data_IF_173705875415
#
_entry.id   IF_173705875415
#
_cell.length_a   1.000
_cell.length_b   1.000
_cell.length_c   1.000
_cell.angle_alpha   90.00
_cell.angle_beta   90.00
_cell.angle_gamma   90.00
#
_symmetry.space_group_name_H-M   'P 1'
#
loop_
_entity.id
_entity.type
_entity.pdbx_description
1 polymer ?
#
# COMPACT_ATOMS: atom_id res chain seq x y z
N UNK A 1 11.63 -2.70 37.30
CA UNK A 1 12.02 -1.69 36.46
C UNK A 1 12.69 -2.26 35.43
N UNK A 2 12.34 -1.75 34.37
CA UNK A 2 12.78 -1.47 33.02
C UNK A 2 12.02 -1.11 31.67
N UNK A 3 11.60 0.00 31.90
CA UNK A 3 10.98 0.45 30.01
C UNK A 3 12.04 0.18 29.24
N UNK A 4 11.37 -0.39 27.79
CA UNK A 4 12.14 -0.53 26.59
C UNK A 4 10.74 -0.56 25.41
N UNK A 5 10.11 0.52 25.33
CA UNK A 5 10.05 1.33 24.48
C UNK A 5 10.42 0.82 23.44
N UNK A 6 9.65 0.59 22.14
CA UNK A 6 10.38 0.46 20.91
C UNK A 6 9.04 0.54 19.89
N UNK A 7 9.21 1.53 18.73
CA UNK A 7 8.00 2.05 17.72
C UNK A 7 8.17 2.31 16.48
N UNK A 8 7.45 1.44 15.18
CA UNK A 8 8.05 0.78 14.43
C UNK A 8 6.35 1.09 12.93
N UNK A 9 6.40 2.02 12.35
CA UNK A 9 6.03 2.17 10.97
C UNK A 9 4.19 1.68 10.30
N UNK A 10 3.71 2.48 10.20
CA UNK A 10 2.45 2.54 9.14
C UNK A 10 2.94 3.50 7.64
N UNK A 11 2.34 2.10 6.70
CA UNK A 11 2.06 2.67 5.16
C UNK A 11 2.38 4.25 4.74
N UNK A 12 2.79 4.49 3.44
CA UNK A 12 3.36 5.05 2.61
C UNK A 12 2.79 4.63 1.12
N UNK A 13 1.58 4.62 1.01
CA UNK A 13 1.23 4.59 -0.44
C UNK A 13 0.40 6.00 -1.00
N UNK A 14 1.51 6.50 -1.43
CA UNK A 14 0.56 7.31 -2.44
C UNK A 14 0.98 7.67 -3.99
N UNK A 15 0.45 8.28 -4.85
CA UNK A 15 1.25 9.10 -5.78
C UNK A 15 0.77 10.66 -6.56
N UNK A 16 1.39 11.37 -7.16
CA UNK A 16 0.43 12.45 -7.93
C UNK A 16 1.02 12.65 -9.54
N UNK A 17 0.06 12.57 -10.33
CA UNK A 17 0.39 13.66 -11.26
C UNK A 17 -1.76 14.01 -11.65
N UNK A 18 -1.14 15.16 -11.71
CA UNK A 18 -2.92 16.18 -11.67
C UNK A 18 -3.88 15.34 -12.71
N UNK A 19 -4.85 15.44 -12.17
CA UNK A 19 -5.83 15.19 -12.08
C UNK A 19 -7.05 15.55 -11.40
N UNK A 20 -7.60 16.57 -12.22
CA UNK A 20 -8.79 17.94 -11.61
C UNK A 20 -9.99 16.95 -10.97
N UNK A 21 -10.64 17.78 -10.33
CA UNK A 21 -12.00 16.71 -9.51
C UNK A 21 -13.07 16.51 -9.88
N UNK A 22 -13.12 15.51 -10.26
CA UNK A 22 -14.53 14.25 -10.45
C UNK A 22 -14.29 12.92 -10.00
N UNK A 23 -14.40 12.61 -9.16
CA UNK A 23 -14.95 11.29 -8.06
C UNK A 23 -15.36 11.14 -6.80
N UNK A 24 -16.92 10.93 -6.38
CA UNK A 24 -17.50 10.72 -5.51
C UNK A 24 -16.24 9.88 -3.99
N UNK A 25 -16.08 10.92 -3.36
CA UNK A 25 -15.21 10.51 -2.30
C UNK A 25 -15.49 9.40 -1.79
N UNK A 26 -14.76 7.61 -1.92
CA UNK A 26 -14.75 6.64 -1.32
C UNK A 26 -14.91 6.83 0.19
N UNK A 27 -16.03 6.42 0.52
CA UNK A 27 -16.33 6.85 1.65
C UNK A 27 -15.82 5.70 2.51
N UNK A 28 -15.33 5.57 3.81
CA UNK A 28 -14.99 4.69 4.97
C UNK A 28 -15.79 3.85 5.17
N UNK A 29 -15.81 2.58 5.24
CA UNK A 29 -17.01 1.59 5.39
C UNK A 29 -17.42 2.00 7.02
N UNK A 30 -18.74 2.28 6.95
CA UNK A 30 -19.45 2.81 8.09
C UNK A 30 -19.39 1.61 8.87
N UNK A 31 -19.39 0.33 9.10
CA UNK A 31 -19.56 -0.85 9.47
C UNK A 31 -18.44 -1.24 10.33
N UNK A 32 -17.00 -0.65 9.58
CA UNK A 32 -15.81 -0.86 10.27
C UNK A 32 -15.33 0.29 11.11
N UNK A 33 -16.65 1.05 11.95
CA UNK A 33 -16.97 2.40 13.00
C UNK A 33 -17.89 2.17 13.72
N UNK A 34 -18.16 0.68 14.19
CA UNK A 34 -19.04 0.16 14.68
C UNK A 34 -18.04 -0.41 16.21
N UNK A 35 -18.69 -0.04 16.96
CA UNK A 35 -18.23 -0.79 18.55
C UNK A 35 -16.90 -0.02 19.31
N UNK A 36 -16.77 0.08 20.68
CA UNK A 36 -16.22 0.91 20.95
C UNK A 36 -14.53 0.61 20.83
N UNK A 37 -13.92 -0.78 20.54
CA UNK A 37 -12.93 -1.11 19.76
C UNK A 37 -12.29 -0.44 19.06
N UNK A 38 -13.35 0.36 18.11
CA UNK A 38 -12.96 1.43 16.46
C UNK A 38 -13.01 2.54 16.94
N UNK A 39 -13.15 3.16 18.32
CA UNK A 39 -13.63 4.29 18.66
C UNK A 39 -12.09 5.31 17.89
N UNK A 40 -10.59 4.30 18.21
CA UNK A 40 -9.83 5.62 17.62
C UNK A 40 -9.53 5.49 16.07
N UNK A 41 -10.54 4.80 14.94
CA UNK A 41 -10.65 4.95 13.65
C UNK A 41 -11.28 5.83 13.46
N UNK A 42 -13.07 5.71 14.09
CA UNK A 42 -14.25 6.80 14.57
C UNK A 42 -13.64 8.24 14.26
N UNK A 43 -12.47 8.32 15.27
CA UNK A 43 -11.61 9.61 15.41
C UNK A 43 -10.78 10.11 14.25
N UNK A 44 -10.46 9.44 13.83
CA UNK A 44 -9.52 9.88 12.67
C UNK A 44 -10.68 10.11 11.35
N UNK A 45 -11.74 9.29 10.72
CA UNK A 45 -12.57 9.15 9.75
C UNK A 45 -13.41 10.14 10.66
N UNK A 46 -14.35 10.96 11.55
CA UNK A 46 -14.71 12.20 11.76
C UNK A 46 -14.03 13.42 11.79
N UNK A 47 -12.93 13.48 12.58
CA UNK A 47 -11.87 14.51 12.75
C UNK A 47 -10.34 14.72 12.44
N UNK A 48 -10.25 14.02 11.09
CA UNK A 48 -9.33 14.41 10.46
C UNK A 48 -8.75 15.97 10.30
N UNK A 49 -7.41 15.86 10.40
CA UNK A 49 -6.50 16.89 10.06
C UNK A 49 -6.72 17.31 8.72
N UNK A 50 -6.56 16.33 7.62
CA UNK A 50 -5.93 15.92 6.37
C UNK A 50 -6.75 14.87 5.39
N UNK A 51 -7.70 15.18 4.88
CA UNK A 51 -8.15 13.80 4.15
C UNK A 51 -7.46 14.17 2.65
N UNK A 52 -7.49 13.40 1.84
CA UNK A 52 -6.87 13.20 0.33
C UNK A 52 -7.29 11.69 -0.11
N UNK A 53 -8.10 11.82 -1.68
CA UNK A 53 -8.02 11.11 -2.50
C UNK A 53 -6.95 11.11 -3.19
N UNK A 54 -6.46 9.81 -3.90
CA UNK A 54 -5.79 9.71 -5.13
C UNK A 54 -6.05 8.72 -5.56
N UNK A 55 -6.53 9.29 -7.18
CA UNK A 55 -6.71 7.78 -8.42
C UNK A 55 -5.58 7.55 -9.42
N UNK A 56 -6.20 6.18 -10.27
CA UNK A 56 -4.81 6.60 -11.62
C UNK A 56 -4.07 5.70 -11.02
N UNK A 57 -3.76 5.18 -10.27
CA UNK A 57 -2.40 5.04 -9.68
C UNK A 57 -2.67 3.22 -10.11
N UNK A 58 -1.18 2.86 -11.54
CA UNK A 58 -1.77 2.30 -11.70
C UNK A 58 -0.49 1.27 -11.93
N UNK A 59 -0.13 -0.23 -11.38
CA UNK A 59 0.77 -1.24 -10.93
C UNK A 59 0.52 -1.80 -12.42
N UNK A 60 1.94 -2.17 -12.99
CA UNK A 60 1.94 -3.44 -13.66
C UNK A 60 1.32 -5.37 -13.00
N UNK A 61 0.95 -5.73 -14.04
CA UNK A 61 0.22 -7.11 -13.00
C UNK A 61 -1.16 -7.21 -13.07
N UNK A 62 -1.81 -8.27 -12.35
CA UNK A 62 -2.54 -8.68 -11.67
C UNK A 62 -3.10 -8.25 -11.10
N UNK A 63 -4.32 -8.48 -10.57
CA UNK A 63 -5.54 -7.50 -9.60
C UNK A 63 -5.01 -8.94 -8.51
N UNK A 64 -4.75 -9.75 -8.51
CA UNK A 64 -4.37 -11.17 -7.11
C UNK A 64 -3.21 -10.95 -7.23
N UNK A 65 -2.66 -10.57 -7.70
CA UNK A 65 -1.03 -10.66 -7.12
C UNK A 65 -0.75 -9.09 -6.15
N UNK A 66 -1.91 -8.27 -6.41
CA UNK A 66 -1.26 -6.91 -6.02
C UNK A 66 -2.22 -7.33 -4.59
N UNK A 67 -3.30 -8.01 -4.67
CA UNK A 67 -4.21 -8.13 -3.52
C UNK A 67 -3.27 -8.99 -2.52
N UNK A 68 -2.74 -10.26 -3.02
CA UNK A 68 -1.80 -11.17 -2.41
C UNK A 68 -0.71 -10.51 -1.44
N UNK A 69 -0.29 -9.02 -1.93
CA UNK A 69 1.22 -8.61 -1.28
C UNK A 69 0.41 -7.59 -0.33
N UNK A 70 -0.14 -6.83 -0.38
CA UNK A 70 -1.15 -5.44 -0.14
C UNK A 70 -1.68 -6.30 1.69
N UNK A 71 -2.44 -7.68 1.42
CA UNK A 71 -2.67 -8.09 2.33
C UNK A 71 -1.72 -9.24 3.23
N UNK A 72 -0.33 -9.03 2.67
CA UNK A 72 0.87 -9.74 2.71
C UNK A 72 2.39 -8.36 3.60
N UNK A 73 2.03 -7.22 4.44
CA UNK A 73 2.70 -6.58 4.35
C UNK A 73 4.22 -6.49 4.78
N UNK A 74 4.26 -7.65 5.37
CA UNK A 74 5.59 -7.94 5.79
C UNK A 74 6.23 -8.76 4.85
N UNK A 75 5.80 -9.82 4.19
CA UNK A 75 6.22 -10.78 2.80
C UNK A 75 6.53 -9.72 1.56
N UNK A 76 5.69 -8.67 1.48
CA UNK A 76 5.76 -7.42 0.63
C UNK A 76 7.03 -6.84 0.69
N UNK A 77 7.37 -6.27 2.01
CA UNK A 77 8.24 -5.62 2.66
C UNK A 77 9.90 -6.60 1.78
N UNK A 78 9.96 -7.65 2.66
CA UNK A 78 10.80 -9.03 2.05
C UNK A 78 11.41 -8.66 0.92
N UNK A 79 10.24 -9.18 -0.02
CA UNK A 79 10.16 -8.95 -1.28
C UNK A 79 10.59 -8.10 -2.06
N UNK A 80 10.52 -6.45 -1.90
CA UNK A 80 10.68 -5.08 -2.14
C UNK A 80 12.34 -4.75 -1.78
N UNK A 81 12.95 -5.28 -0.64
CA UNK A 81 14.03 -5.34 -0.04
C UNK A 81 15.02 -6.72 -1.11
N UNK A 82 14.82 -7.99 -1.00
CA UNK A 82 15.22 -8.84 -2.26
C UNK A 82 15.33 -8.28 -2.97
N UNK A 83 14.63 -7.51 -3.76
CA UNK A 83 14.42 -6.97 -5.49
C UNK A 83 15.50 -5.54 -5.37
N UNK A 84 15.77 -5.13 -4.49
CA UNK A 84 16.62 -3.78 -4.07
C UNK A 84 16.04 -2.85 -4.41
N UNK A 85 14.47 -2.80 -4.57
CA UNK A 85 14.02 -1.45 -4.40
C UNK A 85 13.41 -0.60 -3.46
N UNK A 86 13.61 -1.43 -2.32
CA UNK A 86 12.89 -0.75 -0.80
C UNK A 86 13.99 -1.14 -0.05
N UNK A 87 14.30 -0.51 1.72
CA UNK A 87 14.92 -0.60 2.54
C UNK A 87 14.19 -0.59 3.69
N UNK A 88 12.40 -0.41 3.61
CA UNK A 88 11.67 -0.50 4.63
C UNK A 88 12.25 -2.17 5.42
N UNK A 89 11.42 -2.39 6.86
CA UNK A 89 11.24 -3.31 7.27
C UNK A 89 9.88 -3.49 7.48
N UNK A 90 9.14 -4.40 7.60
CA UNK A 90 8.26 -4.65 8.23
C UNK A 90 8.01 -6.15 9.07
N UNK A 91 7.55 -5.84 10.10
CA UNK A 91 7.40 -7.45 11.76
C UNK A 91 5.97 -7.62 11.65
N UNK A 92 5.38 -8.70 11.23
CA UNK A 92 3.53 -8.83 12.02
C UNK A 92 3.76 -8.86 13.53
N UNK A 93 2.72 -8.78 13.77
CA UNK A 93 2.66 -8.48 15.28
C UNK A 93 1.39 -9.52 15.98
N UNK A 94 0.54 -9.95 15.20
CA UNK A 94 -0.44 -10.24 15.30
C UNK A 94 -1.29 -10.70 13.85
N UNK A 95 -2.25 -10.86 13.65
CA UNK A 95 -3.45 -11.98 12.66
C UNK A 95 -3.39 -10.93 11.57
N UNK A 96 -3.79 -9.37 12.22
CA UNK A 96 -3.95 -8.60 11.26
C UNK A 96 -2.91 -7.16 11.37
N UNK A 97 -2.37 -7.13 12.40
CA UNK A 97 -1.07 -5.92 13.29
C UNK A 97 0.18 -6.08 12.43
N UNK A 98 0.79 -5.09 12.25
CA UNK A 98 2.18 -5.31 11.71
C UNK A 98 2.70 -3.68 12.50
N UNK A 99 4.02 -3.74 11.77
CA UNK A 99 4.85 -3.17 12.63
C UNK A 99 6.12 -2.58 11.54
N UNK A 100 6.38 -1.26 11.17
CA UNK A 100 7.17 -1.25 10.28
C UNK A 100 8.42 -0.20 10.41
N UNK A 101 9.76 -0.06 9.35
CA UNK A 101 10.25 1.15 9.50
C UNK A 101 10.83 1.53 8.38
N UNK A 102 10.55 2.67 7.80
CA UNK A 102 10.95 3.55 6.19
C UNK A 102 12.43 3.87 6.33
N UNK A 103 13.04 3.90 7.39
CA UNK A 103 14.12 4.35 7.48
C UNK A 103 14.62 5.89 7.18
N UNK A 104 13.25 6.61 7.20
CA UNK A 104 13.81 7.88 6.27
C UNK A 104 12.27 8.92 7.04
N UNK A 105 12.00 8.50 8.15
CA UNK A 105 11.65 9.26 9.12
C UNK A 105 9.94 8.82 9.96
N UNK A 106 9.50 7.95 9.30
CA UNK A 106 7.96 7.67 9.52
C UNK A 106 8.32 6.12 10.12
N UNK A 107 7.54 6.15 11.18
CA UNK A 107 7.59 4.83 12.00
C UNK A 107 5.90 4.48 13.11
N UNK A 108 5.48 3.76 13.95
CA UNK A 108 3.74 3.54 14.06
C UNK A 108 3.46 1.98 13.70
N UNK A 109 2.57 1.54 13.87
CA UNK A 109 2.01 0.32 14.04
C UNK A 109 0.28 0.38 12.87
N UNK A 110 0.45 -0.88 11.79
CA UNK A 110 -0.79 -0.72 11.25
C UNK A 110 -1.49 -1.96 11.74
N UNK A 111 -2.85 -1.86 11.42
CA UNK A 111 -3.71 -2.93 11.19
C UNK A 111 -4.45 -2.77 9.81
N UNK A 112 -4.81 -4.19 9.66
CA UNK A 112 -5.77 -3.97 8.28
C UNK A 112 -7.16 -4.65 8.69
N UNK A 113 -8.28 -3.60 8.56
CA UNK A 113 -9.22 -3.80 9.28
C UNK A 113 -10.22 -4.49 8.79
N UNK A 114 -10.00 -4.45 7.07
CA UNK A 114 -10.38 -5.38 6.16
C UNK A 114 -9.84 -5.33 4.54
N UNK A 115 -10.12 -6.55 4.72
CA UNK A 115 -9.13 -7.27 2.84
C UNK A 115 -10.31 -8.14 1.91
N UNK A 116 -11.31 -6.92 2.01
CA UNK A 116 -12.04 -7.72 0.70
C UNK A 116 -11.95 -7.78 -1.17
N UNK A 117 -12.29 -7.98 -1.68
CA UNK A 117 -11.69 -8.24 -3.18
C UNK A 117 -11.79 -6.53 -3.56
N UNK A 118 -11.30 -6.14 -4.39
CA UNK A 118 -11.22 -5.08 -4.79
C UNK A 118 -11.07 -3.45 -3.33
N UNK A 119 -11.44 -4.09 -1.98
CA UNK A 119 -11.50 -3.25 -1.85
C UNK A 119 -10.38 -3.75 0.00
N UNK A 120 -9.29 -2.76 0.45
CA UNK A 120 -8.60 -3.03 1.41
C UNK A 120 -8.66 -1.96 2.23
N UNK A 121 -8.82 -1.82 3.69
CA UNK A 121 -9.19 -0.71 4.39
C UNK A 121 -7.76 -1.03 5.65
N UNK A 122 -7.43 -0.30 6.06
CA UNK A 122 -6.41 -0.22 6.95
C UNK A 122 -6.73 0.90 7.93
N UNK A 123 -5.86 0.57 9.13
CA UNK A 123 -5.72 1.76 10.23
C UNK A 123 -4.19 1.85 10.77
N UNK A 124 -4.17 2.92 10.98
CA UNK A 124 -2.39 3.02 11.37
C UNK A 124 -2.33 4.01 12.39
N UNK A 125 -1.29 3.72 13.20
CA UNK A 125 -1.00 5.27 14.18
C UNK A 125 0.35 5.39 14.54
N UNK A 126 1.47 6.02 14.31
CA UNK A 126 2.36 6.48 14.17
C UNK A 126 2.61 7.64 14.16
N UNK A 127 4.42 7.86 13.79
CA UNK A 127 5.27 9.40 13.91
C UNK A 127 5.51 9.50 12.93
N UNK A 128 6.09 10.75 12.66
CA UNK A 128 7.21 11.12 11.66
C UNK A 128 8.10 11.89 12.47
N UNK A 129 9.58 11.70 12.32
CA UNK A 129 10.82 12.18 12.71
C UNK A 129 11.32 12.43 11.97
N UNK A 130 12.45 14.11 11.57
CA UNK A 130 13.31 13.71 10.73
C UNK A 130 14.07 15.54 11.20
N UNK A 131 14.95 15.43 11.54
CA UNK A 131 15.93 16.43 12.48
C UNK A 131 14.93 16.67 13.81
N UNK A 132 14.52 17.98 13.96
CA UNK A 132 13.87 18.52 15.28
C UNK A 132 12.15 17.94 14.51
N UNK A 133 11.56 17.52 14.15
CA UNK A 133 10.25 17.84 13.66
C UNK A 133 10.16 16.53 13.98
N UNK A 134 8.91 16.40 15.15
CA UNK A 134 8.35 15.17 15.68
C UNK A 134 7.02 15.42 15.39
N UNK A 135 5.84 14.66 14.21
CA UNK A 135 4.33 14.58 13.94
C UNK A 135 3.96 13.19 14.72
N UNK A 136 3.49 12.88 16.11
CA UNK A 136 2.58 11.92 15.75
C UNK A 136 1.36 11.86 15.25
N UNK A 137 0.51 10.59 14.66
CA UNK A 137 -0.46 11.21 13.96
C UNK A 137 -1.24 9.77 14.07
N UNK A 138 -2.87 9.54 13.35
CA UNK A 138 -2.74 8.39 12.65
C UNK A 138 -3.41 8.62 11.46
N UNK A 139 -3.82 6.83 10.73
CA UNK A 139 -4.25 7.30 9.67
C UNK A 139 -5.02 6.42 9.14
N UNK A 140 -6.44 6.31 8.83
CA UNK A 140 -7.36 5.45 8.26
C UNK A 140 -7.48 5.62 6.68
N UNK A 141 -7.43 4.35 5.56
CA UNK A 141 -7.52 4.38 4.72
C UNK A 141 -8.07 3.75 4.05
N UNK A 142 -8.43 3.76 3.41
CA UNK A 142 -9.27 2.77 1.80
C UNK A 142 -8.26 2.74 0.59
N UNK A 143 -7.82 1.96 0.54
CA UNK A 143 -7.77 1.52 -1.37
C UNK A 143 -8.42 0.79 -2.36
N UNK A 144 -9.02 0.98 -2.85
CA UNK A 144 -9.83 0.58 -4.11
C UNK A 144 -8.49 0.40 -5.34
N UNK A 145 -9.53 -1.30 -5.90
CA UNK A 145 -8.55 -1.56 -6.61
C UNK A 145 -9.35 -2.43 -7.86
N UNK A 146 -8.83 -1.94 -9.38
CA UNK A 146 -9.73 -2.75 -10.17
C UNK A 146 -8.60 -3.01 -11.02
N UNK A 147 -8.45 -4.20 -11.64
CA UNK A 147 -7.53 -4.54 -12.86
C UNK A 147 -8.00 -4.20 -14.04
N UNK A 148 -7.19 -3.31 -15.21
CA UNK A 148 -7.43 -2.94 -16.22
C UNK A 148 -6.17 -3.54 -16.93
N UNK A 149 -6.72 -3.59 -18.25
CA UNK A 149 -5.42 -3.87 -19.51
C UNK A 149 -5.46 -2.86 -20.62
N UNK A 150 -4.48 -2.89 -20.81
CA UNK A 150 -3.71 -2.02 -21.98
C UNK A 150 -2.46 -2.93 -22.77
N UNK A 151 -3.22 -3.35 -24.09
CA UNK A 151 -2.91 -3.96 -24.87
C UNK A 151 -3.13 -6.01 -24.44
N UNK A 152 -1.44 -6.27 -24.69
CA UNK A 152 -1.75 -7.46 -23.99
C UNK A 152 -0.97 -7.22 -22.43
N UNK A 153 -0.94 -6.40 -21.76
CA UNK A 153 -0.36 -5.91 -20.26
C UNK A 153 -1.93 -5.46 -19.55
N UNK A 154 -1.69 -6.31 -18.52
CA UNK A 154 -2.63 -6.03 -17.47
C UNK A 154 -1.83 -4.91 -16.35
N UNK A 155 -3.00 -4.25 -15.84
CA UNK A 155 -1.89 -3.37 -15.03
C UNK A 155 -3.09 -3.38 -13.42
N UNK A 156 -2.94 -2.81 -12.38
CA UNK A 156 -4.05 -2.88 -11.11
C UNK A 156 -3.91 -1.39 -11.29
N UNK A 157 -5.44 -0.54 -11.30
CA UNK A 157 -5.20 0.52 -11.18
C UNK A 157 -6.06 1.00 -9.72
N UNK A 158 -5.48 1.83 -9.03
CA UNK A 158 -5.50 1.93 -7.42
C UNK A 158 -6.10 3.25 -7.34
N UNK A 159 -7.40 3.63 -6.55
CA UNK A 159 -7.61 4.35 -6.23
C UNK A 159 -7.73 4.48 -4.31
N UNK A 160 -6.89 5.53 -3.62
CA UNK A 160 -6.45 5.73 -2.57
C UNK A 160 -7.07 6.92 -1.49
N UNK A 161 -8.25 6.38 -0.72
CA UNK A 161 -8.44 7.54 0.35
C UNK A 161 -7.74 7.09 1.48
N UNK A 162 -7.13 8.26 1.61
CA UNK A 162 -7.00 8.51 3.42
C UNK A 162 -7.57 9.72 4.28
N UNK A 163 -7.50 9.27 5.62
CA UNK A 163 -8.05 10.80 6.62
C UNK A 163 -6.95 10.26 7.25
N UNK A 164 -6.14 11.57 7.84
CA UNK A 164 -5.13 11.52 8.18
C UNK A 164 -4.99 12.63 9.62
N UNK A 165 -5.40 12.32 10.90
CA UNK A 165 -5.13 13.38 11.96
C UNK A 165 -3.59 13.39 12.49
N UNK A 166 -3.55 13.99 12.84
CA UNK A 166 -2.02 14.60 13.52
C UNK A 166 -2.22 14.79 14.88
N UNK A 167 -1.75 14.09 16.07
CA UNK A 167 -1.76 14.16 17.77
C UNK A 167 -1.30 15.29 17.75
N UNK A 168 -1.33 16.93 18.03
CA UNK A 168 -1.00 17.72 18.57
C UNK A 168 -0.40 17.45 20.37
N UNK A 169 0.70 17.52 20.40
CA UNK A 169 0.51 17.79 21.88
C UNK A 169 0.41 18.71 22.75
N UNK A 170 0.24 19.75 21.77
CA UNK A 170 -0.12 20.62 22.82
C UNK A 170 -1.56 21.62 21.56
N UNK A 171 -2.97 21.33 22.28
CA UNK A 171 -3.95 22.08 21.95
C UNK A 171 -4.64 22.38 20.45
N UNK A 172 -5.63 22.05 20.37
CA UNK A 172 -6.48 21.80 18.74
C UNK A 172 -6.64 22.59 17.59
N UNK A 173 -6.24 24.71 18.05
CA UNK A 173 -5.65 25.16 16.68
C UNK A 173 -5.09 24.69 16.39
N UNK A 174 -3.62 24.48 16.97
CA UNK A 174 -2.36 24.21 15.96
C UNK A 174 -2.31 23.45 14.89
N UNK A 175 -3.17 22.53 15.02
CA UNK A 175 -2.75 21.20 13.83
C UNK A 175 -2.89 21.90 12.39
N UNK A 176 -4.12 22.41 12.40
CA UNK A 176 -4.17 23.13 10.97
C UNK A 176 -2.66 24.25 10.21
N UNK A 177 -2.12 25.00 11.14
CA UNK A 177 -0.62 25.12 10.74
C UNK A 177 0.08 24.42 9.93
N UNK A 178 0.06 23.32 10.74
CA UNK A 178 0.92 21.91 10.52
C UNK A 178 0.35 21.12 8.81
N UNK A 179 -0.39 21.68 8.44
CA UNK A 179 -1.18 21.45 7.35
C UNK A 179 -0.63 21.23 6.28
N UNK A 180 0.15 22.43 5.57
CA UNK A 180 1.30 22.81 4.57
C UNK A 180 2.38 21.96 4.49
N UNK A 181 2.95 21.20 5.92
CA UNK A 181 3.98 20.49 5.84
C UNK A 181 3.78 19.26 6.03
N UNK A 182 2.58 18.75 6.66
CA UNK A 182 1.92 17.35 6.32
C UNK A 182 2.06 17.13 4.87
N UNK A 183 0.93 18.19 4.32
CA UNK A 183 0.78 18.05 2.88
C UNK A 183 2.38 17.74 2.49
N UNK A 184 3.14 18.49 2.25
CA UNK A 184 4.53 17.88 2.05
C UNK A 184 5.37 16.91 2.14
N UNK A 185 4.72 16.57 2.77
CA UNK A 185 5.29 15.08 3.45
C UNK A 185 4.62 14.07 3.08
N UNK A 186 3.27 14.29 2.79
CA UNK A 186 2.80 12.74 2.05
C UNK A 186 3.00 12.74 0.76
N UNK A 187 3.27 14.15 -0.15
CA UNK A 187 2.76 14.18 -1.13
C UNK A 187 4.15 13.95 -1.64
N UNK A 188 5.36 13.78 -0.72
CA UNK A 188 6.81 13.12 -0.97
C UNK A 188 6.85 12.07 -0.85
N UNK A 189 6.38 11.43 0.11
CA UNK A 189 5.85 10.01 0.83
C UNK A 189 5.20 9.13 -0.58
N UNK A 190 4.25 9.84 -0.56
CA UNK A 190 3.33 9.18 -2.05
C UNK A 190 4.42 8.83 -3.02
N UNK A 191 4.80 10.17 -3.80
CA UNK A 191 5.62 9.67 -5.01
C UNK A 191 6.73 8.61 -5.21
N UNK A 192 7.38 8.74 -3.68
CA UNK A 192 8.58 7.98 -3.74
C UNK A 192 8.05 6.51 -3.21
N UNK A 193 6.86 6.11 -2.97
CA UNK A 193 6.66 4.64 -2.61
C UNK A 193 5.86 3.84 -3.81
N UNK A 194 4.56 4.56 -4.58
CA UNK A 194 4.58 4.54 -6.24
C UNK A 194 5.54 3.89 -6.98
N UNK A 195 6.45 4.74 -7.27
CA UNK A 195 7.04 4.93 -7.79
C UNK A 195 8.39 3.30 -7.72
N UNK A 196 8.55 3.31 -6.18
CA UNK A 196 9.10 1.44 -5.96
C UNK A 196 7.89 0.79 -6.15
N UNK A 197 7.22 0.64 -5.46
CA UNK A 197 5.93 -0.53 -5.83
C UNK A 197 6.15 -0.53 -7.58
N UNK A 198 5.73 0.53 -8.22
CA UNK A 198 5.69 0.02 -10.01
C UNK A 198 7.58 -0.52 -10.35
N UNK A 199 8.03 -0.07 -9.58
CA UNK A 199 9.48 -0.83 -10.28
C UNK A 199 9.71 -2.34 -9.64
N UNK A 200 8.84 -2.48 -8.53
CA UNK A 200 8.47 -4.08 -7.77
C UNK A 200 8.16 -4.68 -8.69
N UNK A 201 6.60 -4.08 -9.16
CA UNK A 201 6.02 -4.85 -10.23
C UNK A 201 6.93 -5.04 -11.65
N UNK A 202 7.15 -3.73 -11.93
CA UNK A 202 7.88 -4.48 -13.28
C UNK A 202 8.85 -5.84 -12.81
N UNK A 203 9.69 -5.54 -11.92
CA UNK A 203 10.60 -6.55 -11.64
C UNK A 203 9.62 -7.75 -11.71
N UNK A 204 8.64 -7.98 -11.09
CA UNK A 204 8.29 -9.15 -10.80
C UNK A 204 7.64 -9.48 -12.01
N UNK A 205 7.01 -8.84 -13.43
CA UNK A 205 6.67 -9.05 -14.43
C UNK A 205 7.86 -9.41 -15.26
N UNK A 206 8.71 -8.64 -15.32
CA UNK A 206 10.32 -9.48 -16.03
C UNK A 206 10.90 -10.70 -15.57
N UNK A 207 11.36 -10.78 -14.46
CA UNK A 207 11.70 -11.98 -14.13
C UNK A 207 11.18 -12.27 -12.80
N UNK A 208 10.50 -12.59 -11.98
CA UNK A 208 9.75 -13.30 -11.10
C UNK A 208 10.73 -14.44 -10.28
N UNK A 209 11.09 -14.91 -11.11
CA UNK A 209 12.40 -15.99 -10.00
C UNK A 209 13.41 -15.59 -9.49
N UNK A 210 14.16 -14.46 -10.11
CA UNK A 210 15.42 -13.61 -10.05
C UNK A 210 14.94 -13.19 -8.53
N UNK A 211 13.60 -12.18 -8.38
CA UNK A 211 13.33 -12.02 -7.29
C UNK A 211 12.92 -12.73 -6.30
N UNK A 212 12.56 -13.57 -6.66
CA UNK A 212 12.09 -14.77 -5.33
C UNK A 212 12.97 -15.20 -4.46
N UNK A 213 14.38 -16.00 -5.80
CA UNK A 213 15.18 -16.47 -5.10
C UNK A 213 16.39 -16.11 -3.93
N UNK A 214 15.94 -14.85 -4.07
CA UNK A 214 16.96 -13.43 -3.37
C UNK A 214 16.37 -13.67 -1.82
N UNK A 215 14.76 -14.14 -1.93
CA UNK A 215 14.68 -14.18 -0.33
C UNK A 215 15.22 -15.39 0.58
N UNK A 216 14.85 -15.06 1.71
CA UNK A 216 15.42 -15.96 2.83
C UNK A 216 14.54 -17.46 2.21
N UNK A 217 15.59 -18.85 2.16
CA UNK A 217 14.71 -19.54 1.74
C UNK A 217 13.69 -20.22 2.73
N UNK A 218 13.73 -20.15 4.16
CA UNK A 218 13.23 -21.36 5.24
C UNK A 218 11.78 -19.69 5.59
N UNK A 219 12.06 -18.42 5.26
CA UNK A 219 10.80 -17.66 6.50
C UNK A 219 9.74 -17.50 5.15
N UNK A 220 9.64 -17.68 4.05
CA UNK A 220 8.78 -17.21 2.93
C UNK A 220 8.46 -18.31 2.23
N UNK A 221 8.74 -19.88 2.47
CA UNK A 221 8.17 -20.72 1.60
C UNK A 221 7.24 -21.07 1.19
N UNK A 222 5.79 -20.36 2.16
CA UNK A 222 4.50 -20.57 1.37
C UNK A 222 4.27 -19.61 0.92
N UNK A 223 4.41 -18.46 1.27
CA UNK A 223 4.49 -17.05 0.12
C UNK A 223 5.29 -17.22 -0.84
N UNK A 224 6.00 -17.74 -1.12
CA UNK A 224 6.66 -17.79 -2.11
C UNK A 224 6.02 -19.04 -3.66
N UNK A 225 5.47 -19.57 -2.86
CA UNK A 225 4.85 -21.16 -3.37
C UNK A 225 3.51 -20.13 -4.01
N UNK A 226 3.11 -19.87 -3.18
CA UNK A 226 0.80 -18.70 -3.29
C UNK A 226 1.52 -17.61 -3.94
N UNK A 227 2.83 -17.04 -4.29
CA UNK A 227 2.38 -15.91 -5.25
C UNK A 227 3.09 -16.11 -6.73
N UNK A 228 4.10 -17.47 -6.32
CA UNK A 228 4.75 -18.30 -7.81
C UNK A 228 3.16 -18.55 -8.82
N UNK A 229 1.80 -19.71 -8.18
CA UNK A 229 1.33 -20.00 -9.00
C UNK A 229 0.39 -18.47 -8.90
N UNK A 230 -0.16 -17.37 -8.48
CA UNK A 230 -0.50 -16.06 -8.71
C UNK A 230 0.36 -15.80 -10.34
N UNK A 231 1.66 -15.61 -10.37
CA UNK A 231 2.22 -15.37 -11.20
C UNK A 231 2.00 -15.95 -12.50
N UNK A 232 2.43 -17.44 -12.17
CA UNK A 232 2.21 -17.94 -13.70
C UNK A 232 1.08 -18.32 -13.78
N UNK A 233 -0.53 -18.25 -13.11
CA UNK A 233 -1.87 -17.82 -14.00
C UNK A 233 -1.92 -16.72 -14.79
N UNK A 234 -1.12 -15.52 -14.36
CA UNK A 234 -0.49 -14.18 -15.40
C UNK A 234 0.24 -14.57 -16.44
N UNK A 235 0.86 -15.14 -16.74
CA UNK A 235 1.58 -15.49 -17.76
C UNK A 235 1.19 -16.62 -18.48
N UNK A 236 0.65 -17.79 -18.25
CA UNK A 236 -0.19 -18.36 -18.90
C UNK A 236 -1.77 -18.15 -20.10
N UNK A 237 -2.31 -16.88 -19.09
CA UNK A 237 -3.40 -16.40 -20.23
C UNK A 237 -2.44 -15.59 -21.35
N UNK A 238 -1.58 -14.55 -21.08
CA UNK A 238 -1.01 -13.78 -22.21
C UNK A 238 -0.21 -14.96 -22.77
N UNK A 239 0.17 -16.15 -22.66
CA UNK A 239 0.78 -17.26 -23.93
C UNK A 239 -0.55 -17.50 -24.66
N UNK A 240 -1.68 -17.75 -23.92
CA UNK A 240 -2.78 -18.53 -24.71
C UNK A 240 -3.16 -17.19 -25.99
N UNK A 241 -3.91 -16.35 -25.37
CA UNK A 241 -3.77 -15.02 -26.40
C UNK A 241 -3.13 -14.77 -27.40
N UNK A 242 -1.98 -14.99 -27.09
CA UNK A 242 -0.32 -14.45 -28.35
C UNK A 242 -1.01 -15.34 -29.58
N UNK A 243 -1.13 -16.94 -29.03
CA UNK A 243 -1.07 -17.97 -29.89
C UNK A 243 -2.48 -17.99 -30.58
N UNK A 244 -3.74 -17.45 -30.15
CA UNK A 244 -5.38 -17.00 -30.86
C UNK A 244 -4.68 -15.89 -31.56
N UNK A 245 -4.27 -14.86 -31.28
CA UNK A 245 -3.96 -13.86 -32.43
C UNK A 245 -3.29 -14.08 -33.51
N UNK A 246 -2.17 -14.92 -33.51
CA UNK A 246 -0.97 -15.53 -34.29
C UNK A 246 -2.08 -16.01 -35.64
N UNK A 247 -2.77 -16.95 -35.17
CA UNK A 247 -3.53 -17.81 -35.94
C UNK A 247 -4.81 -17.13 -36.60
N UNK A 248 -5.68 -15.72 -35.96
CA UNK A 248 -6.49 -15.19 -36.56
C UNK A 248 -5.67 -14.43 -37.94
N UNK A 249 -4.51 -13.59 -37.65
CA UNK A 249 -4.11 -13.02 -38.80
C UNK A 249 -3.10 -13.80 -39.64
N UNK A 250 -2.98 -15.09 -39.87
CA UNK A 250 -2.75 -16.06 -40.42
C UNK A 250 -3.43 -16.83 -41.10
N UNK A 251 -5.00 -16.54 -41.00
CA UNK A 251 -6.22 -16.82 -41.91
C UNK A 251 -7.27 -15.77 -42.36
N UNK A 252 -6.78 -14.52 -42.28
CA UNK A 252 -7.09 -13.41 -43.61
C UNK A 252 -6.17 -13.33 -44.91
N UNK A 253 -6.83 -13.75 -45.59
CA UNK A 253 -6.03 -14.02 -47.16
C UNK A 253 -6.40 -12.46 -47.28
#
# INVERSE_FOLDING_TARGET
>A
MSVRTTVTLVLALFSFAAATPQATSIPFPEELLKGEQRRPVKEVVEDFTLHRQVGGLRLLGRQSVFEYLVARPDFAASLAHAAGVLKYTVTRQGPAEYWADDHKGLTGRLEILQAAEGQKVFYAQGRYKKGIIRIPGRVALVVHSAEGREGDSFYVENTISAFVRVDAALLDPLARLFRPIVERIMNNKVAFFFRKANELSTKLAQDPEAVLQKLPPDTWQKEVAELRILLKADQADIGHRRQAQTRLSRTSP
#
